data_IF_767068062542
#
_entry.id   IF_767068062542
#
_cell.length_a   1.000
_cell.length_b   1.000
_cell.length_c   1.000
_cell.angle_alpha   90.00
_cell.angle_beta   90.00
_cell.angle_gamma   90.00
#
_symmetry.space_group_name_H-M   'P 1'
#
loop_
_entity.id
_entity.type
_entity.pdbx_description
1 polymer ?
#
# COMPACT_ATOMS: atom_id res chain seq x y z
N UNK A 1 -4.24 -15.51 13.42
CA UNK A 1 -5.05 -14.43 12.96
C UNK A 1 -6.66 -15.14 12.67
N UNK A 2 -7.42 -14.04 12.70
CA UNK A 2 -8.67 -14.00 12.36
C UNK A 2 -9.08 -13.18 11.89
N UNK A 3 -9.71 -12.93 10.75
CA UNK A 3 -10.64 -12.15 9.62
C UNK A 3 -12.15 -12.13 9.98
N UNK A 4 -12.62 -11.21 10.31
CA UNK A 4 -14.23 -11.09 9.49
C UNK A 4 -14.77 -9.78 9.37
N UNK A 5 -15.97 -10.44 7.90
CA UNK A 5 -16.42 -8.91 7.21
C UNK A 5 -17.55 -8.90 8.75
N UNK A 6 -17.47 -7.05 9.20
CA UNK A 6 -18.38 -6.79 9.66
C UNK A 6 -19.79 -6.31 9.16
N UNK A 7 -19.44 -5.91 8.35
CA UNK A 7 -20.57 -4.96 7.56
C UNK A 7 -20.44 -4.95 6.12
N UNK A 8 -21.14 -4.42 5.47
CA UNK A 8 -20.91 -4.27 3.70
C UNK A 8 -22.14 -3.13 3.84
N UNK A 9 -22.43 -1.95 3.59
CA UNK A 9 -23.29 -0.55 3.95
C UNK A 9 -23.62 -0.14 2.73
N UNK A 10 -25.15 0.23 2.32
CA UNK A 10 -25.27 1.53 1.11
C UNK A 10 -25.55 2.61 1.37
N UNK A 11 -24.00 3.37 1.48
CA UNK A 11 -24.43 5.01 1.91
C UNK A 11 -25.40 5.84 0.59
N UNK A 12 -26.38 5.91 0.66
CA UNK A 12 -27.55 6.36 -0.29
C UNK A 12 -27.21 7.78 -0.92
N UNK A 13 -26.82 8.56 -0.08
CA UNK A 13 -26.84 10.26 0.14
C UNK A 13 -25.43 10.54 -0.60
N UNK A 14 -25.12 11.82 -0.15
CA UNK A 14 -23.88 11.70 -0.73
C UNK A 14 -23.12 11.23 0.18
N UNK A 15 -21.30 10.53 -0.35
CA UNK A 15 -20.59 10.40 1.03
C UNK A 15 -19.79 11.51 1.62
N UNK A 16 -20.35 12.29 2.15
CA UNK A 16 -19.75 13.09 3.24
C UNK A 16 -19.03 12.32 4.63
N UNK A 17 -17.90 13.36 5.02
CA UNK A 17 -17.03 12.73 6.10
C UNK A 17 -17.74 12.56 7.44
N UNK A 18 -19.08 13.43 7.92
CA UNK A 18 -20.05 12.67 8.88
C UNK A 18 -20.36 11.81 8.64
N UNK A 19 -21.25 11.70 7.31
CA UNK A 19 -22.13 10.72 7.37
C UNK A 19 -20.93 9.06 7.22
N UNK A 20 -19.83 9.64 6.34
CA UNK A 20 -18.77 8.19 6.55
C UNK A 20 -18.31 7.78 8.04
N UNK A 21 -18.12 9.06 8.94
CA UNK A 21 -17.99 9.32 10.24
C UNK A 21 -18.96 8.31 11.70
N UNK A 22 -20.34 8.76 11.51
CA UNK A 22 -21.59 8.49 11.58
C UNK A 22 -21.60 6.53 11.66
N UNK A 23 -21.61 6.14 9.96
CA UNK A 23 -21.84 4.93 9.94
C UNK A 23 -20.38 4.03 10.25
N UNK A 24 -19.38 4.46 10.32
CA UNK A 24 -18.50 3.64 10.73
C UNK A 24 -19.08 3.70 12.65
N UNK A 25 -18.96 4.52 13.26
CA UNK A 25 -19.16 4.47 14.66
C UNK A 25 -20.80 3.52 14.75
N UNK A 26 -21.64 3.59 13.85
CA UNK A 26 -22.67 2.52 13.86
C UNK A 26 -22.05 1.36 14.15
N UNK A 27 -21.40 0.64 13.25
CA UNK A 27 -21.00 -0.61 13.27
C UNK A 27 -20.40 -0.93 14.28
N UNK A 28 -19.07 0.16 14.56
CA UNK A 28 -19.00 -0.32 16.31
C UNK A 28 -19.48 -0.36 17.28
N UNK A 29 -20.40 0.07 17.25
CA UNK A 29 -21.47 0.18 18.48
C UNK A 29 -22.16 -1.07 18.53
N UNK A 30 -22.99 -1.14 17.10
CA UNK A 30 -23.51 -2.89 16.69
C UNK A 30 -22.66 -4.13 17.11
N UNK A 31 -21.69 -4.26 16.99
CA UNK A 31 -20.91 -5.20 17.24
C UNK A 31 -20.06 -4.80 18.61
N UNK A 32 -20.30 -4.27 19.34
CA UNK A 32 -19.80 -3.84 20.60
C UNK A 32 -18.03 -3.29 20.75
N UNK A 33 -17.71 -2.80 19.63
CA UNK A 33 -16.19 -2.91 19.14
C UNK A 33 -15.64 -1.44 19.90
N UNK A 34 -17.20 -0.40 20.32
CA UNK A 34 -16.16 1.03 21.10
C UNK A 34 -14.93 0.94 21.47
N UNK A 35 -14.20 1.94 21.52
CA UNK A 35 -13.24 2.05 22.07
C UNK A 35 -12.15 0.73 22.05
N UNK A 36 -12.52 -0.38 21.80
CA UNK A 36 -11.68 -1.43 21.61
C UNK A 36 -10.61 -1.74 19.58
N UNK A 37 -11.29 -0.83 19.03
CA UNK A 37 -10.16 -0.87 17.76
C UNK A 37 -8.93 -0.18 18.10
N UNK A 38 -8.17 -0.46 17.44
CA UNK A 38 -6.42 -0.17 18.01
C UNK A 38 -6.27 0.71 16.89
N UNK A 39 -6.44 0.83 15.46
CA UNK A 39 -6.10 1.19 13.92
C UNK A 39 -7.67 1.00 13.40
N UNK A 40 -7.49 1.87 12.45
CA UNK A 40 -8.04 1.92 11.05
C UNK A 40 -7.73 1.82 9.78
N UNK A 41 -7.70 1.56 8.77
CA UNK A 41 -6.99 1.36 7.72
C UNK A 41 -7.98 1.92 6.35
N UNK A 42 -8.23 2.88 5.78
CA UNK A 42 -8.45 3.33 4.77
C UNK A 42 -8.50 3.64 3.28
N UNK A 43 -8.63 3.76 2.48
CA UNK A 43 -7.92 4.84 0.93
C UNK A 43 -7.44 6.04 1.37
N UNK A 44 -7.06 6.59 0.41
CA UNK A 44 -6.76 7.62 0.54
C UNK A 44 -7.92 8.78 0.29
N UNK A 45 -9.16 8.62 0.15
CA UNK A 45 -10.31 9.82 -0.05
C UNK A 45 -10.32 10.56 0.53
N UNK A 46 -10.63 11.89 0.06
CA UNK A 46 -10.53 13.22 1.29
C UNK A 46 -11.46 12.97 2.29
N UNK A 47 -12.73 12.93 2.15
CA UNK A 47 -13.27 12.36 2.99
C UNK A 47 -13.42 11.39 3.85
N UNK A 48 -13.00 9.95 4.06
CA UNK A 48 -12.21 9.41 4.83
C UNK A 48 -11.02 9.80 5.54
N UNK A 49 -10.01 10.83 4.76
CA UNK A 49 -8.97 11.62 5.53
C UNK A 49 -9.79 12.58 6.84
N UNK A 50 -10.61 13.01 6.17
CA UNK A 50 -10.93 14.41 6.12
C UNK A 50 -11.98 13.56 7.65
N UNK A 51 -13.09 12.80 8.02
CA UNK A 51 -13.94 12.03 9.34
C UNK A 51 -12.45 11.78 9.93
N UNK A 52 -12.00 11.12 9.90
CA UNK A 52 -10.72 10.61 10.66
C UNK A 52 -10.13 12.00 11.29
N UNK A 53 -9.72 12.69 10.48
CA UNK A 53 -8.89 14.12 11.27
C UNK A 53 -10.14 14.96 12.22
N UNK A 54 -11.38 14.89 12.26
CA UNK A 54 -12.29 15.60 12.37
C UNK A 54 -12.61 15.14 13.61
N UNK A 55 -13.05 13.40 13.78
CA UNK A 55 -13.72 12.69 14.93
C UNK A 55 -12.62 11.96 15.57
N UNK A 56 -11.32 11.93 15.04
CA UNK A 56 -10.49 11.43 15.76
C UNK A 56 -10.24 12.12 17.77
N UNK A 57 -10.40 10.99 18.76
CA UNK A 57 -9.72 11.79 19.49
C UNK A 57 -8.47 12.31 19.89
N UNK A 58 -8.57 13.46 20.24
CA UNK A 58 -7.10 13.75 21.03
C UNK A 58 -6.07 13.64 21.97
N UNK A 59 -6.32 12.22 22.31
CA UNK A 59 -5.30 11.26 23.04
C UNK A 59 -4.23 10.96 22.72
N UNK A 60 -3.69 10.74 21.52
CA UNK A 60 -2.33 10.75 20.72
C UNK A 60 -1.98 11.50 19.50
N UNK A 61 -1.10 12.34 19.82
CA UNK A 61 -0.39 13.40 19.06
C UNK A 61 -0.18 12.78 17.18
N UNK A 62 -1.43 13.25 16.58
CA UNK A 62 -1.57 12.72 15.57
C UNK A 62 -1.36 13.97 14.67
N UNK A 63 0.29 14.57 14.55
CA UNK A 63 0.67 15.55 13.76
C UNK A 63 0.12 15.08 12.17
N UNK A 64 -1.19 15.75 11.38
CA UNK A 64 -1.14 15.89 10.69
C UNK A 64 -0.42 16.58 9.94
N UNK A 65 0.33 16.77 8.62
CA UNK A 65 1.13 17.48 8.19
C UNK A 65 -0.42 18.09 7.48
N UNK A 66 0.18 19.42 7.75
CA UNK A 66 -0.52 20.25 6.35
C UNK A 66 0.02 20.25 5.04
N UNK A 67 -0.91 19.28 4.28
CA UNK A 67 -0.15 19.25 2.83
C UNK A 67 -0.77 20.84 2.20
N UNK A 68 0.18 21.96 2.08
CA UNK A 68 -0.03 23.13 1.20
C UNK A 68 -0.46 22.73 -0.14
N UNK A 69 -1.75 22.81 -0.80
CA UNK A 69 -2.46 21.78 -1.58
C UNK A 69 -2.55 23.56 -2.67
N UNK A 70 -1.95 23.99 -3.35
CA UNK A 70 -2.83 25.46 -4.21
C UNK A 70 -4.02 24.32 -4.80
N UNK A 71 -5.28 24.93 -3.92
CA UNK A 71 -6.41 24.42 -4.17
C UNK A 71 -7.01 25.57 -5.06
N UNK A 72 -7.54 24.95 -6.41
CA UNK A 72 -8.10 25.79 -6.90
C UNK A 72 -9.44 26.44 -6.15
N UNK A 73 -10.31 27.33 -6.37
CA UNK A 73 -10.94 27.88 -5.46
C UNK A 73 -12.56 26.91 -5.28
N UNK A 74 -12.94 26.22 -4.83
CA UNK A 74 -13.87 25.67 -4.52
C UNK A 74 -14.94 26.28 -3.97
N UNK A 75 -16.07 27.08 -4.62
CA UNK A 75 -16.98 27.66 -4.45
C UNK A 75 -17.59 27.17 -3.31
N UNK A 76 -17.23 27.31 -2.13
CA UNK A 76 -18.11 26.84 -1.14
C UNK A 76 -19.18 27.82 -0.54
N UNK A 77 -20.64 27.14 -0.60
CA UNK A 77 -22.01 27.99 -0.69
C UNK A 77 -22.10 28.76 0.75
N UNK A 78 -21.92 29.47 1.16
CA UNK A 78 -22.35 29.97 2.17
C UNK A 78 -23.63 29.58 3.39
N UNK A 79 -24.03 28.92 2.54
CA UNK A 79 -25.46 28.65 3.19
C UNK A 79 -25.39 27.19 3.94
N UNK A 80 -24.11 26.56 3.38
CA UNK A 80 -23.31 25.45 4.01
C UNK A 80 -23.07 25.64 5.53
N UNK A 81 -21.85 26.68 5.56
CA UNK A 81 -21.65 27.08 6.26
C UNK A 81 -22.04 27.09 7.12
N UNK A 82 -23.20 28.18 7.30
CA UNK A 82 -23.66 28.14 8.04
C UNK A 82 -25.40 27.11 8.73
N UNK A 83 -25.08 26.16 7.78
CA UNK A 83 -26.46 24.75 8.46
C UNK A 83 -25.55 24.10 8.78
N UNK A 84 -24.09 24.16 9.60
CA UNK A 84 -23.45 23.07 10.36
C UNK A 84 -24.66 22.67 11.75
N UNK A 85 -25.01 21.66 11.93
CA UNK A 85 -26.10 21.23 12.78
C UNK A 85 -25.35 21.00 14.14
N UNK A 86 -25.59 21.67 15.18
CA UNK A 86 -25.54 21.79 16.63
C UNK A 86 -24.90 20.72 17.08
N UNK A 87 -23.55 20.52 17.62
CA UNK A 87 -22.90 19.48 18.15
C UNK A 87 -24.15 18.31 18.80
N UNK A 88 -24.22 17.64 18.30
CA UNK A 88 -24.99 16.41 19.23
C UNK A 88 -24.46 15.01 18.39
N UNK A 89 -24.05 14.36 19.47
CA UNK A 89 -23.00 13.28 18.91
C UNK A 89 -21.69 13.21 19.05
N UNK A 90 -21.03 13.37 19.66
CA UNK A 90 -19.53 13.21 19.69
C UNK A 90 -19.27 11.98 19.94
N UNK A 91 -19.06 11.69 18.81
CA UNK A 91 -18.01 9.85 19.05
C UNK A 91 -16.89 10.40 18.61
N UNK A 92 -16.19 9.36 19.09
CA UNK A 92 -14.89 9.55 18.71
C UNK A 92 -14.19 8.36 17.79
N UNK A 93 -13.48 8.27 16.58
CA UNK A 93 -12.97 6.97 16.36
C UNK A 93 -11.80 6.94 16.20
N UNK A 94 -11.33 5.92 15.79
CA UNK A 94 -9.64 5.23 16.60
C UNK A 94 -8.73 6.00 15.37
N UNK A 95 -7.86 5.50 15.83
CA UNK A 95 -6.13 6.36 15.00
C UNK A 95 -6.41 5.80 13.31
N UNK A 96 -5.98 6.28 12.72
CA UNK A 96 -6.35 6.38 11.35
C UNK A 96 -4.81 6.20 10.42
N UNK A 97 -4.38 5.28 9.73
CA UNK A 97 -3.82 4.95 9.05
C UNK A 97 -3.93 4.78 7.18
N UNK A 98 -3.27 5.29 6.56
CA UNK A 98 -3.90 5.57 4.78
C UNK A 98 -2.89 4.16 4.13
N UNK A 99 -4.34 3.76 3.18
CA UNK A 99 -4.25 2.19 2.80
C UNK A 99 -2.61 2.23 1.96
N UNK A 100 -1.62 1.62 2.43
CA UNK A 100 0.35 1.49 2.18
C UNK A 100 -0.04 1.40 0.41
N UNK A 101 -1.17 0.16 0.00
CA UNK A 101 -1.64 -0.38 -1.59
C UNK A 101 -1.79 0.76 -2.32
N UNK A 102 -2.72 1.65 -1.49
CA UNK A 102 -3.29 2.95 -2.17
C UNK A 102 -2.23 3.90 -2.77
N UNK A 103 -1.44 4.36 -1.25
CA UNK A 103 -0.73 4.60 -1.59
C UNK A 103 0.68 4.57 -2.32
N UNK A 104 1.05 3.56 -2.77
CA UNK A 104 2.05 2.64 -3.82
C UNK A 104 1.25 3.22 -5.54
N UNK A 105 0.15 3.03 -5.47
CA UNK A 105 -0.46 3.03 -6.98
C UNK A 105 -0.86 4.59 -6.85
N UNK A 106 -1.17 5.73 -6.17
CA UNK A 106 -0.45 7.15 -6.42
C UNK A 106 0.90 7.37 -6.53
N UNK A 107 2.13 6.66 -6.26
CA UNK A 107 3.26 6.53 -6.60
C UNK A 107 3.14 6.69 -8.34
N UNK A 108 2.78 5.70 -8.64
CA UNK A 108 3.00 5.02 -10.39
C UNK A 108 1.39 5.99 -10.93
N UNK A 109 0.53 6.14 -10.64
CA UNK A 109 -0.15 7.23 -11.25
C UNK A 109 0.03 8.43 -11.40
N UNK A 110 0.08 9.07 -10.23
CA UNK A 110 0.21 10.45 -10.07
C UNK A 110 1.81 11.17 -10.25
N UNK A 111 3.04 10.94 -9.03
CA UNK A 111 4.00 11.17 -8.91
C UNK A 111 4.51 10.76 -10.75
N UNK A 112 4.76 9.44 -11.20
CA UNK A 112 5.34 8.61 -12.30
C UNK A 112 5.10 9.54 -13.23
N UNK A 113 3.23 9.90 -13.19
CA UNK A 113 3.11 9.96 -14.76
C UNK A 113 3.40 11.48 -14.45
N UNK A 114 3.50 12.09 -13.44
CA UNK A 114 3.79 14.01 -13.35
C UNK A 114 5.10 14.01 -14.25
N UNK A 115 5.99 12.98 -13.77
CA UNK A 115 7.51 13.13 -14.45
C UNK A 115 7.48 12.66 -15.59
N UNK A 116 7.02 11.85 -16.31
CA UNK A 116 6.95 11.29 -17.53
C UNK A 116 6.25 12.76 -18.45
N UNK A 117 5.78 13.60 -17.53
CA UNK A 117 5.07 14.48 -18.69
C UNK A 117 5.98 16.06 -18.17
N UNK A 118 7.11 16.03 -17.38
CA UNK A 118 8.03 17.02 -17.28
C UNK A 118 8.89 17.50 -18.43
N UNK A 119 9.24 16.33 -19.20
CA UNK A 119 10.17 16.95 -20.27
C UNK A 119 9.94 16.63 -21.49
N UNK A 120 9.69 17.88 -22.41
CA UNK A 120 9.24 17.51 -23.74
C UNK A 120 9.08 16.02 -24.58
N UNK A 121 10.77 15.61 -24.52
CA UNK A 121 11.09 14.52 -25.47
C UNK A 121 10.28 13.57 -24.31
N UNK A 122 10.25 13.31 -23.23
CA UNK A 122 9.64 11.84 -22.60
C UNK A 122 8.34 12.16 -22.37
N UNK A 123 8.15 13.01 -22.40
CA UNK A 123 6.14 13.31 -22.67
C UNK A 123 6.04 12.85 -23.97
N UNK A 124 6.70 13.48 -25.16
CA UNK A 124 6.31 12.89 -26.40
C UNK A 124 6.01 11.17 -26.64
N UNK A 125 6.98 11.03 -26.43
CA UNK A 125 7.34 9.20 -26.41
C UNK A 125 6.58 8.67 -25.54
N UNK A 126 6.25 9.39 -24.56
CA UNK A 126 5.38 8.52 -23.25
C UNK A 126 3.81 8.60 -24.09
N UNK A 127 3.38 9.80 -24.22
CA UNK A 127 1.77 9.86 -24.53
C UNK A 127 1.50 9.51 -26.00
N UNK A 128 2.63 9.25 -27.03
CA UNK A 128 2.26 8.15 -28.09
C UNK A 128 2.17 6.97 -28.21
N UNK A 129 3.55 6.37 -27.03
CA UNK A 129 3.27 4.98 -26.76
C UNK A 129 2.07 4.55 -26.66
N UNK A 130 1.31 5.30 -25.51
CA UNK A 130 0.43 5.30 -24.50
C UNK A 130 -1.11 5.21 -25.44
N UNK A 131 -0.86 6.41 -26.42
CA UNK A 131 -2.08 6.22 -26.99
C UNK A 131 -2.13 5.05 -28.33
N UNK A 132 -0.89 4.56 -28.87
CA UNK A 132 -1.39 3.21 -29.68
C UNK A 132 -1.08 2.37 -28.51
N UNK A 133 -1.11 1.92 -27.70
CA UNK A 133 -1.65 1.10 -26.67
C UNK A 133 -2.95 1.35 -26.58
N UNK A 134 -3.43 2.11 -26.10
CA UNK A 134 -4.57 2.37 -25.93
C UNK A 134 -5.76 2.35 -27.16
N UNK A 135 -5.01 2.56 -28.74
CA UNK A 135 -5.85 2.28 -29.76
C UNK A 135 -6.16 1.04 -29.87
N UNK A 136 -5.10 0.26 -29.54
CA UNK A 136 -5.16 -1.32 -29.57
C UNK A 136 -5.84 -1.62 -28.81
N UNK A 137 -5.79 -1.92 -27.51
CA UNK A 137 -6.73 -1.76 -26.54
C UNK A 137 -7.86 -2.08 -27.27
N UNK A 138 -8.51 -0.93 -27.49
CA UNK A 138 -9.73 -0.27 -28.00
C UNK A 138 -10.20 -1.10 -29.25
N UNK A 139 -9.58 -0.76 -30.12
CA UNK A 139 -9.77 -1.69 -31.43
C UNK A 139 -9.71 -3.59 -30.64
N UNK A 140 -9.48 -3.95 -30.35
CA UNK A 140 -9.39 -5.47 -29.53
C UNK A 140 -10.45 -5.54 -28.61
N UNK A 141 -11.13 -4.51 -28.13
CA UNK A 141 -12.68 -4.91 -27.06
C UNK A 141 -13.43 -4.42 -27.75
N UNK A 142 -13.53 -3.70 -29.08
CA UNK A 142 -14.76 -3.41 -29.96
C UNK A 142 -15.10 -4.34 -30.89
N UNK A 143 -14.28 -5.00 -31.21
CA UNK A 143 -13.96 -5.93 -32.34
C UNK A 143 -13.71 -7.01 -32.61
N UNK A 144 -14.96 -7.95 -32.72
CA UNK A 144 -14.04 -9.92 -32.65
C UNK A 144 -13.40 -9.95 -33.81
N UNK A 145 -13.16 -9.12 -34.87
CA UNK A 145 -12.81 -10.01 -36.22
C UNK A 145 -11.08 -9.30 -35.47
N UNK A 146 -10.78 -7.88 -34.66
CA UNK A 146 -9.81 -7.07 -34.31
C UNK A 146 -9.25 -8.46 -33.15
N UNK A 147 -9.59 -8.70 -32.33
CA UNK A 147 -9.54 -9.83 -31.02
C UNK A 147 -9.19 -10.87 -31.70
N UNK A 148 -9.51 -11.71 -32.90
CA UNK A 148 -9.27 -12.78 -33.03
C UNK A 148 -7.69 -12.36 -33.57
N UNK A 149 -7.83 -11.80 -34.57
CA UNK A 149 -6.16 -11.54 -35.37
C UNK A 149 -5.20 -11.47 -34.02
N UNK A 150 -5.46 -10.59 -33.39
CA UNK A 150 -4.48 -10.23 -32.24
C UNK A 150 -4.51 -11.35 -31.25
N UNK A 151 -5.39 -11.96 -31.04
CA UNK A 151 -5.39 -13.86 -30.64
C UNK A 151 -4.33 -15.08 -31.27
N UNK A 152 -4.83 -15.13 -32.49
CA UNK A 152 -4.01 -15.63 -33.64
C UNK A 152 -2.47 -15.30 -33.70
N UNK A 153 -2.42 -13.66 -33.49
CA UNK A 153 -0.67 -13.60 -33.66
C UNK A 153 0.08 -13.24 -31.84
N UNK A 154 -1.12 -13.00 -31.23
CA UNK A 154 -0.19 -13.24 -29.60
C UNK A 154 -0.86 -14.55 -28.69
N UNK A 155 -1.09 -15.56 -29.33
CA UNK A 155 -1.51 -16.80 -28.85
C UNK A 155 -2.51 -16.22 -27.81
N UNK A 156 -3.06 -15.47 -27.52
CA UNK A 156 -4.11 -14.77 -26.03
C UNK A 156 -4.51 -13.83 -25.95
N UNK A 157 -5.47 -13.29 -25.89
CA UNK A 157 -6.07 -12.16 -25.51
C UNK A 157 -5.48 -10.60 -25.30
N UNK A 158 -5.51 -10.24 -25.13
CA UNK A 158 -5.06 -8.56 -24.83
C UNK A 158 -6.10 -8.84 -23.68
N UNK A 159 -5.27 -7.81 -23.11
CA UNK A 159 -6.26 -7.18 -21.44
C UNK A 159 -6.28 -5.79 -22.25
N UNK A 160 -7.68 -5.12 -21.00
CA UNK A 160 -8.05 -3.70 -21.33
C UNK A 160 -7.24 -3.52 -20.09
N UNK A 161 -6.62 -2.14 -19.45
CA UNK A 161 -6.65 -1.69 -18.73
C UNK A 161 -7.82 -1.14 -17.65
N UNK A 162 -7.95 -1.34 -16.54
CA UNK A 162 -8.65 -0.63 -15.56
C UNK A 162 -8.59 0.00 -14.82
N UNK A 163 -8.80 0.94 -14.25
CA UNK A 163 -8.66 1.91 -12.98
C UNK A 163 -9.11 1.07 -11.53
N UNK A 164 -9.98 0.20 -11.37
CA UNK A 164 -10.08 -0.43 -10.41
C UNK A 164 -9.36 -1.09 -10.04
N UNK A 165 -8.15 -2.27 -10.58
CA UNK A 165 -6.68 -2.09 -10.94
C UNK A 165 -5.67 -2.53 -10.74
N UNK A 166 -4.96 -2.26 -9.63
CA UNK A 166 -3.83 -1.11 -9.82
C UNK A 166 -2.53 -1.95 -10.60
N UNK A 167 -2.52 -3.21 -10.78
CA UNK A 167 -1.36 -3.72 -11.58
C UNK A 167 -1.72 -3.99 -13.30
N UNK A 168 -3.40 -3.30 -13.41
CA UNK A 168 -3.71 -3.61 -14.76
C UNK A 168 -2.98 -2.96 -15.69
N UNK A 169 -2.62 -1.91 -15.85
CA UNK A 169 -2.04 -0.89 -16.74
C UNK A 169 -0.54 -1.80 -16.93
N UNK A 170 0.47 -1.82 -16.10
CA UNK A 170 1.42 -2.70 -16.09
C UNK A 170 1.48 -4.14 -16.47
N UNK A 171 0.36 -5.10 -16.56
CA UNK A 171 -0.02 -6.51 -16.90
C UNK A 171 -0.27 -6.30 -18.65
N UNK A 172 -1.40 -5.29 -19.09
CA UNK A 172 -1.88 -5.03 -20.34
C UNK A 172 -0.41 -4.57 -21.48
N UNK A 173 0.39 -3.90 -20.69
CA UNK A 173 1.50 -3.13 -21.59
C UNK A 173 2.48 -4.38 -21.76
N UNK A 174 2.89 -4.78 -20.53
CA UNK A 174 4.04 -6.59 -20.77
C UNK A 174 3.11 -7.41 -21.85
N UNK A 175 1.82 -7.45 -21.49
CA UNK A 175 1.41 -8.15 -22.58
C UNK A 175 1.26 -7.72 -24.42
N UNK A 176 1.53 -6.28 -23.94
CA UNK A 176 2.13 -6.27 -25.66
C UNK A 176 3.60 -6.37 -25.96
N UNK A 177 4.44 -6.31 -25.18
CA UNK A 177 4.98 -6.46 -25.12
C UNK A 177 6.11 -7.97 -25.46
N UNK A 178 4.70 -8.87 -25.26
CA UNK A 178 4.98 -10.31 -25.41
C UNK A 178 5.26 -10.10 -26.65
N UNK A 179 4.36 -9.80 -27.99
CA UNK A 179 4.36 -9.81 -28.86
C UNK A 179 5.86 -9.26 -29.77
N UNK A 180 6.40 -10.02 -30.82
CA UNK A 180 7.87 -9.26 -30.99
C UNK A 180 7.78 -8.01 -31.90
N UNK A 181 8.58 -7.23 -32.05
CA UNK A 181 8.47 -6.00 -32.96
C UNK A 181 7.75 -5.95 -34.22
N UNK A 182 8.43 -6.98 -34.67
CA UNK A 182 8.23 -7.60 -36.31
C UNK A 182 6.56 -8.22 -36.47
N UNK A 183 5.86 -8.53 -35.49
CA UNK A 183 4.52 -9.28 -35.66
C UNK A 183 4.25 -7.86 -35.04
N UNK A 184 3.84 -7.27 -33.89
CA UNK A 184 3.31 -5.92 -33.95
C UNK A 184 3.23 -5.05 -34.29
N UNK A 185 4.07 -4.69 -35.28
CA UNK A 185 3.87 -3.70 -36.58
C UNK A 185 2.89 -4.03 -37.33
N UNK A 186 2.89 -5.06 -38.25
CA UNK A 186 2.22 -5.95 -39.18
C UNK A 186 0.74 -5.71 -38.95
N UNK A 187 0.40 -6.06 -37.44
CA UNK A 187 -0.44 -6.50 -36.48
C UNK A 187 -1.27 -4.33 -36.71
N UNK A 188 -0.84 -3.76 -36.10
CA UNK A 188 -1.15 -2.11 -36.48
C UNK A 188 -1.49 -1.96 -37.36
N UNK A 189 -1.19 -2.24 -38.57
CA UNK A 189 -1.52 -1.93 -40.06
C UNK A 189 -2.62 -2.71 -40.08
N UNK A 190 -2.56 -3.72 -40.15
CA UNK A 190 -4.27 -4.64 -40.21
C UNK A 190 -5.38 -3.70 -39.62
N UNK A 191 -4.91 -3.49 -38.31
CA UNK A 191 -5.79 -2.63 -37.46
C UNK A 191 -5.90 -1.51 -37.30
N UNK A 192 -5.46 -0.44 -38.62
CA UNK A 192 -5.16 0.77 -38.82
C UNK A 192 -4.75 1.91 -37.98
N UNK A 193 -3.63 1.09 -37.21
CA UNK A 193 -3.09 1.76 -35.99
C UNK A 193 -1.83 1.93 -36.60
N UNK A 194 -1.07 3.41 -36.05
CA UNK A 194 0.08 4.04 -36.11
C UNK A 194 0.93 3.14 -35.27
N UNK A 195 2.40 2.16 -36.27
CA UNK A 195 3.12 1.77 -36.03
C UNK A 195 3.94 2.31 -34.66
N UNK A 196 4.78 1.38 -33.98
CA UNK A 196 5.24 1.66 -32.88
C UNK A 196 6.82 2.06 -33.57
N UNK A 197 7.49 2.93 -33.19
CA UNK A 197 8.74 3.49 -33.16
C UNK A 197 9.43 2.31 -32.42
N UNK A 198 10.94 2.51 -32.52
CA UNK A 198 11.90 1.29 -32.14
C UNK A 198 12.19 2.28 -30.72
N UNK A 199 12.21 3.47 -30.64
CA UNK A 199 12.22 4.69 -29.54
C UNK A 199 11.09 4.15 -28.50
N UNK A 200 9.49 4.10 -29.34
CA UNK A 200 8.42 3.72 -28.31
C UNK A 200 8.58 2.18 -27.60
N UNK A 201 8.80 1.45 -28.64
CA UNK A 201 9.25 0.07 -28.14
C UNK A 201 10.31 -0.15 -27.20
N UNK A 202 11.13 0.59 -27.11
CA UNK A 202 12.75 0.80 -25.66
C UNK A 202 12.20 1.28 -25.02
N UNK A 203 11.28 2.54 -24.98
CA UNK A 203 10.24 3.11 -24.00
C UNK A 203 9.79 2.22 -23.04
N UNK A 204 8.93 1.67 -23.81
CA UNK A 204 7.73 0.64 -22.84
C UNK A 204 8.42 -0.75 -21.97
N UNK A 205 9.28 -1.20 -22.56
CA UNK A 205 10.44 -2.18 -21.86
C UNK A 205 10.87 -1.49 -20.90
N UNK A 206 11.55 -0.36 -20.96
CA UNK A 206 11.86 0.27 -19.73
C UNK A 206 10.98 0.75 -18.73
N UNK A 207 9.61 1.42 -18.78
CA UNK A 207 8.87 1.62 -18.53
C UNK A 207 8.47 0.19 -17.76
N UNK A 208 8.22 -0.84 -18.09
CA UNK A 208 7.94 -2.17 -17.29
C UNK A 208 8.68 -2.59 -16.84
N UNK A 209 10.31 -2.26 -17.17
CA UNK A 209 11.32 -2.90 -15.82
C UNK A 209 11.15 -2.22 -14.76
N UNK A 210 11.26 -0.76 -15.07
CA UNK A 210 10.82 0.33 -13.41
C UNK A 210 10.02 -0.04 -12.70
N UNK A 211 8.26 -0.61 -13.69
CA UNK A 211 7.81 -0.19 -12.54
C UNK A 211 6.97 -2.10 -12.00
N UNK A 212 7.91 -2.66 -12.73
CA UNK A 212 7.80 -4.14 -12.02
C UNK A 212 8.35 -4.20 -10.31
N UNK A 213 8.85 -3.35 -10.20
CA UNK A 213 9.17 -3.17 -8.24
C UNK A 213 8.08 -3.11 -7.26
N UNK A 214 7.03 -1.85 -8.12
CA UNK A 214 5.98 -1.44 -7.58
C UNK A 214 4.86 -2.67 -7.67
N UNK A 215 4.81 -2.81 -8.97
CA UNK A 215 3.28 -4.01 -9.01
C UNK A 215 3.47 -5.20 -8.19
N UNK A 216 5.22 -5.97 -7.98
CA UNK A 216 5.40 -6.98 -6.68
C UNK A 216 4.78 -6.26 -5.13
N UNK A 217 5.24 -4.95 -5.29
CA UNK A 217 5.38 -4.51 -3.98
C UNK A 217 3.77 -4.61 -3.30
N UNK A 218 2.98 -3.75 -4.70
CA UNK A 218 1.29 -3.85 -4.60
C UNK A 218 0.83 -5.19 -4.68
N UNK A 219 1.62 -6.36 -5.03
CA UNK A 219 0.92 -7.43 -5.14
C UNK A 219 0.77 -8.13 -3.35
N UNK A 220 2.06 -7.91 -2.89
CA UNK A 220 2.45 -8.24 -1.28
C UNK A 220 1.39 -7.74 -0.53
N UNK A 221 1.31 -6.31 -0.55
CA UNK A 221 0.38 -5.65 0.62
C UNK A 221 -1.26 -5.37 0.42
N UNK A 222 -1.59 -5.95 -0.78
CA UNK A 222 -2.92 -6.32 -1.12
C UNK A 222 -3.46 -7.66 -0.67
N UNK A 223 -2.15 -8.45 -0.56
CA UNK A 223 -2.17 -10.03 0.03
C UNK A 223 -2.99 -10.31 1.24
N UNK A 224 -3.99 -11.05 1.37
CA UNK A 224 -4.30 -11.42 2.45
C UNK A 224 -4.09 -11.24 3.48
N UNK A 225 -2.73 -12.38 3.66
CA UNK A 225 -1.54 -12.65 4.28
C UNK A 225 -0.98 -10.93 5.01
N UNK A 226 -1.12 -9.91 4.76
CA UNK A 226 -0.19 -9.25 4.47
C UNK A 226 -0.43 -8.32 5.74
N UNK A 227 0.72 -8.33 6.68
CA UNK A 227 0.87 -7.87 8.20
C UNK A 227 1.37 -6.48 8.14
N UNK A 228 0.85 -5.67 8.80
CA UNK A 228 2.10 -4.34 9.32
C UNK A 228 3.35 -4.68 9.00
N UNK A 229 3.90 -6.00 9.91
CA UNK A 229 5.37 -5.93 10.10
C UNK A 229 6.05 -5.92 8.44
N UNK A 230 5.17 -6.70 7.32
CA UNK A 230 5.49 -6.65 6.05
C UNK A 230 5.95 -5.33 5.41
N UNK A 231 5.21 -4.13 5.84
CA UNK A 231 5.11 -2.76 5.39
C UNK A 231 6.55 -2.57 5.34
N UNK A 232 7.27 -2.31 6.11
CA UNK A 232 8.72 -1.75 5.42
C UNK A 232 10.09 -2.59 5.69
N UNK A 233 9.80 -3.91 5.64
CA UNK A 233 10.47 -4.82 4.88
C UNK A 233 10.25 -4.46 3.21
N UNK A 234 8.75 -4.23 2.90
CA UNK A 234 8.61 -4.18 1.57
C UNK A 234 9.03 -2.90 0.96
N UNK A 235 8.74 -1.86 1.52
CA UNK A 235 9.06 -0.29 1.35
C UNK A 235 10.82 -0.43 0.56
N UNK A 236 11.21 -1.38 2.24
CA UNK A 236 12.67 -1.02 1.74
C UNK A 236 13.70 -1.70 0.50
N UNK A 237 12.70 -2.94 0.13
CA UNK A 237 12.89 -3.92 -0.46
C UNK A 237 13.07 -3.09 -1.80
N UNK A 238 12.06 -2.28 -2.15
CA UNK A 238 10.96 -1.70 -3.51
C UNK A 238 12.10 -0.69 -3.64
N UNK A 239 12.58 0.19 -2.92
CA UNK A 239 13.22 1.54 -2.87
C UNK A 239 14.44 1.22 -3.65
N UNK A 240 15.54 -0.40 -2.84
CA UNK A 240 17.11 -0.94 -3.51
C UNK A 240 16.22 -1.68 -4.67
N UNK A 241 15.51 -2.14 -5.07
CA UNK A 241 15.65 -3.11 -6.01
C UNK A 241 15.33 -1.52 -7.31
N UNK A 242 14.25 -0.49 -6.91
CA UNK A 242 13.70 -0.04 -8.05
C UNK A 242 15.38 0.98 -8.47
N UNK A 243 16.51 1.83 -7.27
CA UNK A 243 16.96 2.15 -7.50
C UNK A 243 18.59 0.86 -8.44
N UNK A 244 18.40 0.00 -8.14
CA UNK A 244 19.38 -0.82 -8.93
C UNK A 244 19.32 -1.21 -9.94
N UNK A 245 18.15 -0.63 -10.70
CA UNK A 245 17.64 -0.81 -12.31
C UNK A 245 18.34 0.77 -13.05
N UNK A 246 19.18 1.77 -12.37
CA UNK A 246 18.96 2.98 -13.02
C UNK A 246 19.92 2.30 -13.98
N UNK A 247 21.09 1.44 -13.85
CA UNK A 247 22.37 1.98 -14.85
C UNK A 247 21.99 0.82 -16.20
N UNK A 248 21.35 0.41 -15.71
CA UNK A 248 20.32 -0.71 -17.00
C UNK A 248 19.60 0.31 -17.97
N UNK A 249 19.15 1.53 -17.77
CA UNK A 249 17.96 2.34 -18.08
C UNK A 249 18.97 3.38 -19.34
N UNK A 250 18.30 3.75 -20.24
CA UNK A 250 18.24 4.98 -21.19
C UNK A 250 18.59 6.53 -20.66
N UNK A 251 19.21 7.07 -20.90
CA UNK A 251 18.56 8.65 -20.95
C UNK A 251 17.53 9.12 -20.12
N UNK A 252 16.49 8.49 -20.97
CA UNK A 252 15.10 9.63 -20.90
C UNK A 252 14.89 8.50 -19.77
N UNK A 253 15.06 7.58 -19.06
CA UNK A 253 14.20 6.82 -18.06
C UNK A 253 15.11 6.92 -16.44
N UNK A 254 16.42 7.09 -16.80
CA UNK A 254 17.28 6.95 -15.79
C UNK A 254 17.20 7.65 -14.60
N UNK A 255 16.05 8.63 -14.75
CA UNK A 255 15.91 9.45 -13.49
C UNK A 255 14.68 8.87 -12.85
N UNK A 256 13.91 8.32 -14.24
CA UNK A 256 12.42 7.66 -13.28
C UNK A 256 12.55 6.68 -11.71
N UNK A 257 13.78 6.20 -11.74
CA UNK A 257 13.93 5.02 -10.30
C UNK A 257 14.10 5.97 -9.14
N UNK A 258 14.91 7.47 -9.20
CA UNK A 258 14.62 8.23 -8.34
C UNK A 258 13.95 9.03 -7.83
N UNK A 259 13.03 9.07 -8.89
CA UNK A 259 11.73 10.10 -8.75
C UNK A 259 10.77 8.67 -8.02
N UNK A 260 10.33 7.72 -8.56
CA UNK A 260 10.34 6.77 -7.48
C UNK A 260 10.51 6.50 -5.86
N UNK A 261 11.47 6.47 -5.90
CA UNK A 261 12.42 6.29 -4.33
C UNK A 261 11.98 7.52 -3.78
N UNK A 262 12.08 8.98 -4.57
CA UNK A 262 11.73 10.13 -3.80
C UNK A 262 9.94 9.98 -3.23
N UNK A 263 9.32 9.96 -4.41
CA UNK A 263 8.06 9.58 -4.00
C UNK A 263 7.68 8.91 -2.60
N UNK A 264 8.22 7.81 -2.82
CA UNK A 264 8.19 6.40 -1.45
C UNK A 264 8.67 7.21 -0.38
N UNK A 265 9.85 7.85 0.03
CA UNK A 265 10.30 8.66 0.48
C UNK A 265 9.10 9.66 1.31
N UNK A 266 9.20 10.26 0.54
CA UNK A 266 7.91 11.38 0.70
C UNK A 266 6.26 10.89 0.98
N UNK A 267 5.56 10.09 0.23
CA UNK A 267 4.30 10.01 1.06
C UNK A 267 4.43 8.78 2.26
N UNK A 268 5.21 7.83 2.21
CA UNK A 268 5.82 7.50 3.51
C UNK A 268 6.61 7.76 4.82
N UNK A 269 6.59 8.86 4.82
CA UNK A 269 7.99 9.58 5.73
C UNK A 269 7.08 9.06 7.44
N UNK A 270 6.06 9.23 7.51
CA UNK A 270 5.98 8.54 8.88
C UNK A 270 5.77 7.40 9.13
N UNK A 271 5.51 6.62 8.06
CA UNK A 271 5.90 4.90 8.36
C UNK A 271 7.24 4.52 8.43
N UNK A 272 7.88 5.70 7.83
CA UNK A 272 9.63 5.05 7.20
C UNK A 272 10.36 5.27 8.95
N UNK A 273 9.49 6.57 9.80
CA UNK A 273 10.32 6.51 10.97
C UNK A 273 9.25 5.85 11.81
N UNK A 274 8.46 4.96 11.87
CA UNK A 274 7.68 4.35 12.82
C UNK A 274 8.64 3.41 13.98
N UNK A 275 8.37 3.94 14.90
CA UNK A 275 8.81 2.96 15.93
C UNK A 275 7.94 1.17 16.06
N UNK A 276 6.89 1.63 15.63
CA UNK A 276 5.44 0.67 16.07
C UNK A 276 5.85 0.21 14.35
N UNK A 277 6.11 0.03 13.62
CA UNK A 277 6.41 -0.35 11.81
C UNK A 277 7.99 -0.99 12.12
N UNK A 278 8.65 -0.66 12.73
CA UNK A 278 9.82 -1.32 13.37
C UNK A 278 9.55 -2.43 14.08
N UNK A 279 9.41 -1.97 15.22
CA UNK A 279 8.57 -3.42 16.19
C UNK A 279 7.92 -4.63 15.36
N UNK A 280 6.81 -4.04 14.59
CA UNK A 280 6.34 -4.79 14.12
C UNK A 280 6.79 -5.82 12.88
N UNK A 281 8.07 -5.32 12.19
CA UNK A 281 9.14 -5.50 11.50
C UNK A 281 9.99 -6.62 12.01
N UNK A 282 10.55 -6.22 12.95
CA UNK A 282 11.05 -6.95 13.48
C UNK A 282 10.70 -8.79 14.46
N UNK A 283 9.09 -8.65 15.03
CA UNK A 283 8.16 -9.54 15.31
C UNK A 283 8.10 -10.61 14.42
N UNK A 284 7.92 -9.91 12.96
CA UNK A 284 7.16 -10.96 11.92
C UNK A 284 8.42 -12.23 12.12
N UNK A 285 8.03 -13.33 12.26
CA UNK A 285 8.74 -14.74 11.53
C UNK A 285 9.76 -14.75 10.27
N UNK A 286 8.87 -13.93 9.10
CA UNK A 286 9.57 -14.00 8.25
C UNK A 286 10.58 -13.23 7.56
N UNK A 287 10.60 -11.72 8.71
CA UNK A 287 11.78 -10.93 8.24
C UNK A 287 12.73 -10.31 9.07
N UNK A 288 12.21 -11.12 10.48
CA UNK A 288 12.91 -10.24 11.50
C UNK A 288 14.06 -9.17 11.53
N UNK A 289 14.99 -8.94 12.00
CA UNK A 289 16.35 -8.47 10.93
C UNK A 289 16.69 -8.21 9.82
N UNK A 290 16.68 -9.42 9.46
CA UNK A 290 17.50 -9.46 8.12
C UNK A 290 17.23 -8.37 6.74
N UNK A 291 16.16 -7.74 7.02
CA UNK A 291 15.13 -6.75 6.06
C UNK A 291 16.31 -5.11 5.91
N UNK A 292 16.84 -5.39 7.40
CA UNK A 292 17.60 -4.30 7.54
C UNK A 292 19.12 -4.59 6.92
N UNK A 293 20.15 -3.46 6.24
CA UNK A 293 21.09 -3.85 5.76
C UNK A 293 22.02 -3.28 6.45
N UNK A 294 22.40 -2.58 7.22
CA UNK A 294 23.44 -1.63 7.64
C UNK A 294 22.92 -2.33 9.02
N UNK A 295 24.16 -2.38 10.39
CA UNK A 295 24.37 -3.34 11.52
C UNK A 295 24.26 -2.40 12.44
N UNK A 296 24.05 -1.06 12.24
CA UNK A 296 23.57 -0.15 12.99
C UNK A 296 22.37 0.23 13.32
N UNK A 297 21.14 0.02 12.27
CA UNK A 297 19.81 0.14 12.18
C UNK A 297 19.17 -1.40 12.74
N UNK A 298 20.37 -2.64 12.63
CA UNK A 298 19.65 -3.87 13.59
C UNK A 298 20.22 -3.35 14.90
N UNK A 299 21.19 -3.31 15.00
CA UNK A 299 21.48 -2.60 16.75
C UNK A 299 20.29 -2.21 17.59
N UNK A 300 19.77 -0.76 16.70
CA UNK A 300 18.89 0.02 17.09
C UNK A 300 16.83 -0.68 17.20
N UNK A 301 17.36 -1.30 16.31
CA UNK A 301 15.90 -2.21 16.28
C UNK A 301 15.80 -3.71 17.33
N UNK A 302 16.87 -4.09 17.56
CA UNK A 302 16.80 -4.94 18.94
C UNK A 302 16.92 -4.34 19.97
N UNK A 303 17.83 -3.14 20.48
CA UNK A 303 17.20 -2.27 21.21
C UNK A 303 15.68 -1.67 21.68
N UNK A 304 15.46 -1.80 20.67
CA UNK A 304 14.22 -1.17 20.77
C UNK A 304 13.24 -2.63 21.13
N UNK A 305 13.23 -3.33 20.36
CA UNK A 305 12.66 -4.54 20.97
C UNK A 305 12.64 -5.36 22.39
N UNK A 306 14.32 -5.42 22.46
CA UNK A 306 14.18 -5.15 23.84
C UNK A 306 13.92 -4.43 24.73
N UNK A 307 13.82 -3.29 25.25
CA UNK A 307 13.26 -2.23 25.62
C UNK A 307 11.76 -2.18 25.90
N UNK A 308 11.16 -2.19 24.98
CA UNK A 308 9.23 -2.52 24.68
C UNK A 308 9.18 -4.15 25.66
N UNK A 309 10.25 -4.84 25.54
CA UNK A 309 9.89 -6.59 26.20
C UNK A 309 9.84 -5.99 27.24
N UNK A 310 10.88 -5.37 27.93
CA UNK A 310 11.43 -5.22 29.35
C UNK A 310 9.90 -4.17 29.91
N UNK A 311 9.98 -3.15 29.31
CA UNK A 311 8.46 -2.64 29.73
C UNK A 311 7.10 -3.04 29.63
N UNK A 312 6.74 -3.77 28.87
CA UNK A 312 5.54 -4.70 28.73
C UNK A 312 5.50 -5.73 29.77
N UNK A 313 6.57 -6.38 30.03
CA UNK A 313 6.88 -7.50 31.22
C UNK A 313 6.63 -6.46 32.46
N UNK A 314 7.00 -5.41 32.78
CA UNK A 314 6.88 -4.76 33.98
C UNK A 314 5.68 -4.27 34.45
N UNK A 315 4.79 -4.12 33.21
CA UNK A 315 2.80 -3.66 33.35
C UNK A 315 2.77 -5.27 33.54
N UNK A 316 2.59 -6.14 33.00
CA UNK A 316 1.83 -7.37 33.35
C UNK A 316 2.34 -7.59 34.71
N UNK A 317 3.52 -7.51 35.54
CA UNK A 317 3.76 -7.44 36.85
C UNK A 317 2.92 -6.72 37.72
N UNK A 318 2.40 -5.57 37.61
CA UNK A 318 1.95 -4.84 38.23
C UNK A 318 0.04 -4.74 38.11
N UNK A 319 -0.32 -5.59 37.05
CA UNK A 319 -1.60 -6.25 36.64
C UNK A 319 -2.90 -6.92 37.76
N UNK A 320 -3.47 -6.93 38.52
CA UNK A 320 -4.46 -7.94 39.40
C UNK A 320 -4.62 -9.07 38.60
N UNK A 321 -4.12 -10.16 38.75
CA UNK A 321 -4.52 -11.74 38.21
C UNK A 321 -5.50 -11.46 38.71
N UNK A 322 -6.58 -11.45 37.23
CA UNK A 322 -7.94 -11.87 36.91
C UNK A 322 -7.68 -13.61 36.71
N UNK A 323 -8.10 -14.79 37.54
CA UNK A 323 -7.72 -15.88 37.30
C UNK A 323 -8.54 -16.63 36.18
N UNK A 324 -8.15 -16.70 34.94
CA UNK A 324 -9.08 -17.85 34.62
C UNK A 324 -8.11 -19.56 35.34
N UNK A 325 -9.44 -20.27 35.07
CA UNK A 325 -9.13 -21.55 35.43
C UNK A 325 -8.25 -22.66 34.88
N UNK A 326 -7.63 -22.80 35.47
CA UNK A 326 -6.13 -24.17 34.58
C UNK A 326 -6.53 -25.14 34.12
N UNK A 327 -6.59 -25.56 32.91
CA UNK A 327 -6.36 -26.75 32.45
C UNK A 327 -6.71 -28.07 33.13
N UNK A 328 -7.48 -29.03 32.35
CA UNK A 328 -7.36 -30.37 33.65
C UNK A 328 -6.35 -30.95 33.71
N UNK A 329 -6.40 -31.35 35.37
CA UNK A 329 -5.08 -32.15 35.22
C UNK A 329 -4.51 -33.06 34.26
N UNK A 330 -5.46 -33.92 33.79
CA UNK A 330 -5.47 -35.28 33.21
C UNK A 330 -4.56 -34.79 31.60
N UNK A 331 -4.69 -33.35 31.17
CA UNK A 331 -4.11 -32.96 29.28
C UNK A 331 -2.24 -32.78 30.03
N UNK A 332 -2.65 -32.44 31.40
CA UNK A 332 -0.81 -31.89 31.49
C UNK A 332 0.22 -33.82 32.00
N UNK A 333 -0.46 -34.67 31.88
CA UNK A 333 0.30 -35.72 32.32
C UNK A 333 0.68 -36.54 30.89
N UNK A 334 0.35 -36.06 30.05
CA UNK A 334 0.78 -37.10 28.60
C UNK A 334 2.16 -36.09 27.85
N UNK A 335 2.29 -35.26 28.54
CA UNK A 335 3.69 -34.37 28.52
C UNK A 335 4.43 -34.07 29.23
N UNK A 336 5.68 -35.23 29.36
CA UNK A 336 6.51 -35.27 30.59
C UNK A 336 7.33 -33.92 29.76
N UNK A 337 7.16 -32.58 30.24
CA UNK A 337 7.99 -31.34 30.42
C UNK A 337 9.01 -31.27 31.66
N UNK A 338 10.04 -31.34 31.23
CA UNK A 338 11.07 -31.05 32.11
C UNK A 338 10.76 -29.26 32.73
N UNK A 339 10.71 -29.15 34.34
CA UNK A 339 10.35 -27.98 34.81
C UNK A 339 11.55 -27.49 34.98
N UNK A 340 12.17 -26.70 33.68
CA UNK A 340 13.55 -25.93 34.04
C UNK A 340 13.37 -24.66 34.70
N UNK A 341 14.53 -24.51 35.92
CA UNK A 341 14.43 -23.85 36.25
C UNK A 341 13.90 -22.34 36.48
N UNK A 342 13.27 -21.27 36.63
CA UNK A 342 13.85 -20.21 36.44
C UNK A 342 14.98 -19.64 37.01
N UNK A 343 15.99 -20.07 36.17
CA UNK A 343 16.59 -18.88 35.28
C UNK A 343 16.03 -18.09 34.71
N UNK A 344 16.68 -16.74 34.79
CA UNK A 344 16.16 -15.44 34.91
C UNK A 344 15.88 -15.26 33.60
N UNK A 345 15.15 -15.52 32.99
CA UNK A 345 14.69 -15.14 31.09
C UNK A 345 15.14 -13.77 31.35
N UNK A 346 15.97 -13.30 30.82
CA UNK A 346 16.08 -11.83 30.43
C UNK A 346 15.62 -11.72 29.09
N UNK A 347 15.05 -10.48 29.00
CA UNK A 347 14.43 -10.20 27.85
C UNK A 347 15.16 -10.16 26.55
N UNK A 348 16.59 -9.68 26.79
CA UNK A 348 17.73 -9.77 26.13
C UNK A 348 17.97 -11.71 25.55
N UNK A 349 17.81 -12.71 26.42
CA UNK A 349 18.03 -13.67 26.26
C UNK A 349 16.73 -14.33 24.85
N UNK A 350 15.31 -13.88 25.54
CA UNK A 350 14.81 -14.61 24.56
C UNK A 350 14.36 -13.57 23.08
N UNK A 351 15.10 -12.42 23.32
CA UNK A 351 15.24 -11.63 22.22
C UNK A 351 16.22 -12.36 21.31
N UNK A 352 17.43 -12.25 21.60
CA UNK A 352 18.71 -12.96 21.00
C UNK A 352 18.28 -14.11 20.92
N UNK A 353 17.44 -15.31 21.08
CA UNK A 353 17.24 -16.27 20.82
C UNK A 353 16.09 -16.39 19.50
N UNK A 354 15.13 -15.16 19.33
CA UNK A 354 14.36 -14.80 18.26
C UNK A 354 14.45 -14.19 17.50
N UNK A 355 16.01 -13.38 17.29
CA UNK A 355 16.01 -12.70 15.69
C UNK A 355 17.08 -13.65 15.22
#
# INVERSE_FOLDING_TARGET
RNKAALACRRIKSSHTFDVIGAEIEEIHSTYGLHGKVVATVTDNASNFAKAFSVYQSCDLESECEKEDDEEEPTFTDVINVMSAPSTEGQFSLPPHYRCASHTINLISTSDVEKHLNSSAETKSVYRSSMAKCSALWTKASRSTLAAEQVEEISCRKLMVPTSTRWNSLYEAISRILTIPSNELNPLCVKLGIKCFTEKEYQFLKEYISVMKPLTVALDILQGDECTYGALLPTLTSLMSKTLALKDDLSKMTATLPDVIVKAIKTRFNAVLESQEGRLAAATCPKFKLRWLRDECSRVQVKELLITECRTTAAATADAPQDSQPPASPDEMDFFDFEIQPRESFSAENEVTDYI
#
